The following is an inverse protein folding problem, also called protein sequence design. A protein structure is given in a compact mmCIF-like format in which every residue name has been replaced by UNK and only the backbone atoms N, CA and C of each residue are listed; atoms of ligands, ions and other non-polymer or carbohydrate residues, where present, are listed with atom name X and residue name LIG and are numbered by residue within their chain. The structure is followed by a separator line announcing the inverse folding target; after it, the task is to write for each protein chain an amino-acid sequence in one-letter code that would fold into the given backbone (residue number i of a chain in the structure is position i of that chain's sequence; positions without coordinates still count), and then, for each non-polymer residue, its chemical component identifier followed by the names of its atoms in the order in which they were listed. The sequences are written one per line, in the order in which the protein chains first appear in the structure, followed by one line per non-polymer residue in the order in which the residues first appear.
data_IF_984409515279
#
_entry.id   IF_984409515279
#
_cell.length_a   1.000
_cell.length_b   1.000
_cell.length_c   1.000
_cell.angle_alpha   90.00
_cell.angle_beta   90.00
_cell.angle_gamma   90.00
#
_symmetry.space_group_name_H-M   'P 1'
#
loop_
_entity.id
_entity.type
_entity.pdbx_description
1 polymer ?
#
# COMPACT_ATOMS: atom_id res chain seq x y z
N UNK A 1 10.16 -23.01 32.64
CA UNK A 1 10.39 -21.96 31.57
C UNK A 1 9.66 -20.62 31.95
N UNK A 2 10.30 -19.80 31.97
CA UNK A 2 8.75 -18.56 32.17
C UNK A 2 8.52 -18.16 30.98
N UNK A 3 7.00 -18.75 30.44
CA UNK A 3 6.50 -17.80 29.39
C UNK A 3 6.38 -16.49 29.34
N UNK A 4 7.29 -15.86 28.55
CA UNK A 4 7.75 -14.43 28.34
C UNK A 4 6.16 -14.23 27.91
N UNK A 5 5.50 -13.09 28.91
CA UNK A 5 4.12 -12.46 28.80
C UNK A 5 4.59 -11.47 27.11
N UNK A 6 4.09 -12.62 26.25
CA UNK A 6 4.15 -11.47 24.98
C UNK A 6 3.71 -9.77 25.06
N UNK A 7 4.35 -9.12 25.34
CA UNK A 7 3.12 -7.92 25.84
C UNK A 7 2.42 -7.68 24.59
N UNK A 8 0.92 -7.35 24.77
CA UNK A 8 -0.01 -7.58 23.93
C UNK A 8 -0.64 -6.09 23.73
N UNK A 9 -1.36 -5.35 23.04
CA UNK A 9 -2.07 -3.76 22.77
C UNK A 9 -3.74 -4.85 22.23
N UNK A 10 -4.68 -5.11 22.68
CA UNK A 10 -5.37 -5.92 22.25
C UNK A 10 -6.88 -5.02 22.17
N UNK A 11 -7.36 -4.54 21.24
CA UNK A 11 -8.81 -3.83 21.34
C UNK A 11 -9.56 -4.16 20.26
N UNK A 12 -11.01 -3.55 20.33
CA UNK A 12 -11.73 -4.11 19.31
C UNK A 12 -12.80 -3.04 19.26
N UNK A 13 -12.74 -2.94 17.93
CA UNK A 13 -13.58 -1.13 16.84
C UNK A 13 -15.04 -1.82 16.23
N UNK A 14 -15.93 -1.47 16.26
CA UNK A 14 -16.97 -1.35 16.00
C UNK A 14 -17.17 -0.94 14.50
N UNK A 15 -17.71 -1.06 13.21
CA UNK A 15 -18.03 -0.50 12.47
C UNK A 15 -19.46 -0.56 11.62
N UNK A 16 -19.94 -0.13 11.46
CA UNK A 16 -21.64 0.48 10.10
C UNK A 16 -21.06 -0.31 8.96
N UNK A 17 -20.50 -1.03 8.93
CA UNK A 17 -20.35 -1.45 7.48
C UNK A 17 -19.83 -2.85 7.46
N UNK A 18 -19.76 -3.70 6.21
CA UNK A 18 -19.44 -4.85 6.23
C UNK A 18 -17.92 -5.24 6.28
N UNK A 19 -17.22 -6.16 6.55
CA UNK A 19 -16.05 -6.74 6.99
C UNK A 19 -14.91 -6.45 5.26
N UNK A 20 -15.69 -7.23 4.51
CA UNK A 20 -14.90 -6.90 3.28
C UNK A 20 -14.01 -5.89 3.15
N UNK A 21 -14.72 -4.65 3.25
CA UNK A 21 -14.90 -3.01 2.85
C UNK A 21 -13.99 -2.66 3.90
N UNK A 22 -13.90 -2.91 5.12
CA UNK A 22 -13.22 -2.63 6.49
C UNK A 22 -11.75 -3.24 6.35
N UNK A 23 -11.95 -4.80 5.52
CA UNK A 23 -10.32 -5.35 5.44
C UNK A 23 -9.70 -4.71 3.93
N UNK A 24 -10.42 -4.16 2.97
CA UNK A 24 -10.04 -3.34 1.89
C UNK A 24 -9.43 -2.39 2.25
N UNK A 25 -9.94 -1.35 2.87
CA UNK A 25 -9.76 0.06 3.42
C UNK A 25 -8.06 -0.23 4.25
N UNK A 26 -8.22 -1.18 4.87
CA UNK A 26 -6.62 -2.00 5.68
C UNK A 26 -5.60 -1.54 4.73
N UNK A 27 -6.00 -2.25 3.84
CA UNK A 27 -4.91 -2.55 2.65
C UNK A 27 -4.60 -1.67 1.69
N UNK A 28 -5.38 -0.53 1.53
CA UNK A 28 -5.55 0.85 0.57
C UNK A 28 -4.77 1.54 1.43
N UNK A 29 -3.22 1.98 0.82
CA UNK A 29 -1.95 2.72 1.26
C UNK A 29 -2.76 4.47 1.58
N UNK A 30 -3.54 4.78 0.64
CA UNK A 30 -4.45 6.13 0.75
C UNK A 30 -5.20 5.85 2.26
N UNK A 31 -6.61 5.15 2.58
CA UNK A 31 -6.75 5.16 3.58
C UNK A 31 -5.90 5.22 4.56
N UNK A 32 -5.32 4.41 4.90
CA UNK A 32 -4.27 3.91 5.35
C UNK A 32 -3.30 5.18 6.21
N UNK A 33 -2.64 5.72 4.84
CA UNK A 33 -1.79 7.39 4.99
C UNK A 33 -3.00 8.59 5.65
N UNK A 34 -3.93 8.00 5.56
CA UNK A 34 -5.16 9.17 5.94
C UNK A 34 -5.34 8.90 7.32
N UNK A 35 -5.74 8.03 7.32
CA UNK A 35 -6.52 7.52 8.76
C UNK A 35 -5.71 6.94 9.66
N UNK A 36 -4.29 6.82 9.91
CA UNK A 36 -3.23 6.49 10.23
C UNK A 36 -2.47 7.60 10.75
N UNK A 37 -2.62 8.62 10.70
CA UNK A 37 -1.90 10.05 10.71
C UNK A 37 -1.02 10.14 12.09
N UNK A 38 0.32 10.14 12.23
CA UNK A 38 1.28 10.91 11.34
C UNK A 38 2.11 10.15 10.66
N UNK A 39 1.51 9.00 10.58
CA UNK A 39 2.55 7.97 9.44
C UNK A 39 2.65 8.72 7.94
N UNK A 40 3.46 8.67 7.18
CA UNK A 40 3.97 8.83 5.64
C UNK A 40 4.82 8.17 4.99
N UNK A 41 4.46 8.24 4.03
CA UNK A 41 5.13 7.33 2.59
C UNK A 41 4.50 6.07 2.72
N UNK A 42 2.98 5.89 3.53
CA UNK A 42 2.49 4.55 3.20
C UNK A 42 2.12 3.63 2.15
N UNK A 43 3.33 2.33 1.56
CA UNK A 43 2.76 1.88 0.76
C UNK A 43 2.83 0.34 1.12
N UNK A 44 1.52 -0.28 0.56
CA UNK A 44 0.96 -1.59 0.70
C UNK A 44 0.93 -2.38 -0.55
N UNK A 45 1.51 -3.45 -0.67
CA UNK A 45 0.43 -4.35 -1.68
C UNK A 45 -0.01 -5.39 -0.87
N UNK A 46 -1.32 -5.08 -1.70
CA UNK A 46 -2.38 -5.84 -0.87
C UNK A 46 -2.37 -7.29 -1.17
N UNK A 47 -1.84 -8.16 -1.15
CA UNK A 47 -1.58 -9.53 -1.09
C UNK A 47 -0.83 -10.31 0.11
N UNK A 48 -1.27 -11.72 0.14
CA UNK A 48 -0.14 -12.36 1.15
C UNK A 48 1.10 -12.39 0.47
N UNK A 49 2.38 -12.10 1.36
CA UNK A 49 3.27 -11.82 1.37
C UNK A 49 3.75 -10.38 0.86
N UNK A 50 3.18 -9.62 0.26
CA UNK A 50 3.37 -8.33 -0.03
C UNK A 50 4.03 -7.41 0.87
N UNK A 51 4.43 -6.81 0.17
CA UNK A 51 5.43 -5.68 1.34
C UNK A 51 4.66 -4.69 2.25
N UNK A 52 4.64 -4.02 3.23
CA UNK A 52 4.41 -3.22 3.51
C UNK A 52 5.32 -1.89 4.08
N UNK A 53 5.38 -0.67 3.92
CA UNK A 53 6.51 0.14 4.62
C UNK A 53 5.82 2.18 4.75
N UNK A 54 6.06 1.95 5.63
CA UNK A 54 5.72 3.94 5.87
C UNK A 54 6.87 4.55 6.87
N UNK A 55 6.34 5.56 7.28
CA UNK A 55 7.60 6.51 7.96
C UNK A 55 6.38 6.28 8.87
N UNK A 56 7.19 6.50 10.15
CA UNK A 56 7.11 6.65 11.46
C UNK A 56 7.74 7.74 12.16
N UNK A 57 7.46 9.34 12.20
CA UNK A 57 7.73 10.06 13.16
C UNK A 57 8.77 9.71 14.59
N UNK A 58 8.20 8.55 14.97
CA UNK A 58 8.90 8.46 16.47
C UNK A 58 10.03 7.04 15.94
N UNK A 59 9.81 6.03 14.80
CA UNK A 59 10.24 4.96 14.80
C UNK A 59 11.26 5.35 13.45
N UNK A 60 11.09 5.81 12.90
CA UNK A 60 11.86 6.12 11.33
C UNK A 60 11.12 5.47 10.41
N UNK A 61 11.83 4.86 9.90
CA UNK A 61 11.30 4.00 8.37
C UNK A 61 11.32 2.51 8.61
N UNK A 62 9.87 2.15 8.61
CA UNK A 62 9.45 0.77 8.96
C UNK A 62 9.03 0.24 7.75
N UNK A 63 9.62 -1.48 8.30
CA UNK A 63 9.27 -1.96 6.97
C UNK A 63 8.67 -3.61 7.31
N UNK A 64 7.85 -4.26 6.14
CA UNK A 64 7.29 -5.77 6.55
C UNK A 64 6.57 -6.34 5.63
N UNK A 65 5.91 -7.38 5.91
CA UNK A 65 5.44 -8.13 5.02
C UNK A 65 3.81 -8.52 5.66
N UNK A 66 2.62 -8.21 4.81
CA UNK A 66 1.65 -8.98 4.92
C UNK A 66 1.52 -10.12 5.40
N UNK A 67 0.96 -11.09 6.29
CA UNK A 67 1.44 -12.07 7.00
C UNK A 67 -0.53 -12.55 5.99
N UNK A 68 -1.24 -12.88 7.02
CA UNK A 68 -2.58 -13.35 7.21
C UNK A 68 -3.21 -12.19 6.05
N UNK A 69 -4.19 -13.25 5.18
CA UNK A 69 -4.93 -12.85 4.35
C UNK A 69 -5.62 -13.54 3.58
N UNK A 70 -6.83 -13.17 4.43
CA UNK A 70 -8.52 -13.90 4.19
C UNK A 70 -9.20 -12.74 4.50
N UNK A 71 -9.81 -12.42 3.51
CA UNK A 71 -10.96 -11.38 2.83
C UNK A 71 -11.95 -11.33 3.94
N UNK A 72 -12.00 -10.17 4.76
CA UNK A 72 -13.00 -10.05 5.86
C UNK A 72 -13.10 -11.41 6.92
N UNK A 73 -12.35 -11.86 6.91
CA UNK A 73 -11.75 -12.81 8.57
C UNK A 73 -10.96 -12.17 9.07
N UNK A 74 -9.51 -12.32 8.26
CA UNK A 74 -8.36 -12.21 9.30
C UNK A 74 -7.66 -11.45 8.12
N UNK A 75 -6.68 -10.45 8.87
CA UNK A 75 -5.39 -9.65 8.30
C UNK A 75 -4.19 -9.96 9.09
N UNK A 76 -2.84 -10.22 9.09
CA UNK A 76 -1.32 -9.32 9.72
C UNK A 76 -0.69 -9.21 9.22
N UNK A 77 0.04 -7.94 9.48
CA UNK A 77 1.14 -7.37 9.43
C UNK A 77 1.83 -7.76 10.31
N UNK A 78 3.45 -8.66 9.61
CA UNK A 78 4.32 -8.72 10.54
C UNK A 78 5.95 -7.65 10.15
N UNK A 79 6.57 -7.04 11.25
CA UNK A 79 7.20 -6.32 11.29
C UNK A 79 8.70 -6.80 11.46
N UNK A 80 9.82 -6.13 10.87
CA UNK A 80 11.36 -6.68 11.35
C UNK A 80 12.24 -6.11 12.02
N UNK A 81 12.14 -4.60 12.31
CA UNK A 81 12.98 -3.78 13.46
C UNK A 81 12.11 -2.81 13.66
N UNK A 82 12.18 -1.86 14.59
CA UNK A 82 11.89 -0.41 15.55
C UNK A 82 10.32 -0.46 15.46
N UNK A 83 10.32 -1.70 15.42
CA UNK A 83 8.44 -1.41 15.32
C UNK A 83 7.98 -2.57 16.38
N UNK A 84 6.90 -2.75 17.45
CA UNK A 84 6.01 -4.40 17.29
C UNK A 84 5.62 -5.10 16.23
N UNK A 85 6.56 -6.38 16.42
CA UNK A 85 7.00 -7.51 15.14
C UNK A 85 5.56 -7.82 14.81
N UNK A 86 4.30 -7.81 15.32
CA UNK A 86 3.27 -8.48 14.88
C UNK A 86 2.11 -8.04 15.25
N UNK A 87 1.28 -7.11 14.09
CA UNK A 87 -0.06 -6.97 14.17
C UNK A 87 -1.38 -8.03 13.35
N UNK A 88 -2.31 -8.16 14.04
CA UNK A 88 -3.32 -8.82 13.51
C UNK A 88 -4.72 -7.84 13.53
N UNK A 89 -5.56 -8.57 12.48
CA UNK A 89 -7.26 -8.10 12.60
C UNK A 89 -7.66 -9.29 12.50
N UNK A 90 -8.59 -9.70 13.49
CA UNK A 90 -9.61 -10.36 13.07
C UNK A 90 -10.87 -9.92 13.04
N UNK A 91 -11.56 -10.34 11.89
CA UNK A 91 -12.93 -9.38 11.41
C UNK A 91 -14.29 -9.79 11.78
N UNK A 92 -15.07 -9.85 12.63
CA UNK A 92 -16.77 -10.51 13.10
C UNK A 92 -17.90 -9.98 12.03
N UNK A 93 -18.02 -10.21 10.92
CA UNK A 93 -19.42 -9.43 10.74
C UNK A 93 -20.88 -10.17 11.34
N UNK A 94 -21.33 -9.31 11.60
CA UNK A 94 -22.84 -9.39 12.03
C UNK A 94 -23.87 -8.30 11.63
N UNK A 95 -24.95 -8.73 11.32
CA UNK A 95 -25.91 -7.76 10.51
C UNK A 95 -25.23 -6.45 9.84
N UNK A 96 -24.61 -6.64 8.86
CA UNK A 96 -24.00 -5.38 8.46
C UNK A 96 -22.70 -4.65 8.88
N UNK A 97 -22.99 -5.01 10.32
CA UNK A 97 -21.83 -4.78 10.90
C UNK A 97 -20.84 -5.38 11.27
N UNK A 98 -19.39 -4.75 11.66
CA UNK A 98 -18.00 -5.25 11.51
C UNK A 98 -17.39 -5.05 13.06
N UNK A 99 -17.16 -5.80 13.78
CA UNK A 99 -16.42 -5.64 15.05
C UNK A 99 -15.11 -6.16 14.33
N UNK A 100 -13.65 -5.02 14.78
CA UNK A 100 -12.39 -5.76 14.16
C UNK A 100 -11.83 -5.69 15.24
N UNK A 101 -11.23 -6.84 15.92
CA UNK A 101 -10.32 -6.91 16.94
C UNK A 101 -9.06 -6.84 16.09
N UNK A 102 -7.86 -5.76 16.99
CA UNK A 102 -6.79 -5.43 17.05
C UNK A 102 -6.16 -5.77 17.67
N UNK A 103 -5.00 -6.85 17.28
CA UNK A 103 -3.65 -7.39 18.63
C UNK A 103 -2.67 -6.81 17.98
N UNK A 104 -2.17 -6.12 18.72
CA UNK A 104 -0.50 -5.94 18.36
C UNK A 104 0.35 -6.51 19.23
N UNK A 105 1.64 -7.04 19.29
CA UNK A 105 2.65 -8.01 19.77
C UNK A 105 3.75 -8.01 19.20
N UNK A 106 4.78 -7.99 20.43
CA UNK A 106 6.60 -8.01 19.84
C UNK A 106 7.19 -6.93 20.34
N UNK A 107 6.74 -6.38 21.35
CA UNK A 107 7.34 -4.84 22.08
C UNK A 107 8.31 -5.37 23.25
N UNK A 108 8.81 -6.47 23.08
CA UNK A 108 9.92 -6.65 24.19
C UNK A 108 11.36 -5.90 23.54
N UNK A 109 12.27 -5.68 22.71
CA UNK A 109 12.61 -4.39 22.30
C UNK A 109 12.71 -2.93 22.83
N UNK A 110 11.31 -2.51 23.27
CA UNK A 110 11.39 -1.24 23.34
C UNK A 110 11.06 -0.58 24.84
N UNK A 111 10.79 -1.60 25.60
CA UNK A 111 10.09 -1.74 27.18
C UNK A 111 11.09 -1.18 28.23
N UNK A 112 12.77 -1.45 27.70
CA UNK A 112 13.68 -0.90 28.67
C UNK A 112 13.81 0.19 28.51
N UNK A 113 13.25 0.73 27.77
CA UNK A 113 13.18 2.68 27.51
C UNK A 113 12.10 3.42 27.22
N UNK A 114 11.32 2.57 27.15
CA UNK A 114 9.29 2.99 27.59
C UNK A 114 8.68 2.09 27.85
N UNK A 115 8.71 2.58 29.15
CA UNK A 115 7.94 1.45 30.14
C UNK A 115 6.06 1.69 29.72
N UNK A 116 5.79 2.47 28.64
CA UNK A 116 4.26 2.74 28.61
C UNK A 116 3.97 2.62 27.29
N UNK A 117 4.74 1.67 26.99
CA UNK A 117 4.70 1.69 25.44
C UNK A 117 3.30 0.75 24.92
N UNK A 118 2.76 -0.03 25.81
CA UNK A 118 1.47 0.02 25.58
C UNK A 118 0.39 0.58 25.32
N UNK A 119 0.24 1.39 26.11
CA UNK A 119 -0.80 2.83 26.68
C UNK A 119 -0.42 3.83 25.37
N UNK A 120 0.52 3.89 25.37
CA UNK A 120 1.09 4.71 24.03
C UNK A 120 0.53 4.57 22.57
N UNK A 121 0.67 3.00 22.25
CA UNK A 121 0.13 2.20 21.11
C UNK A 121 -1.25 1.95 21.19
N UNK A 122 -2.06 1.97 22.21
CA UNK A 122 -3.68 1.78 22.42
C UNK A 122 -4.08 2.90 22.09
N UNK A 123 -3.77 3.87 22.67
CA UNK A 123 -4.23 5.35 22.79
C UNK A 123 -4.27 5.78 20.87
N UNK A 124 -3.09 5.41 19.84
CA UNK A 124 -2.63 5.49 18.62
C UNK A 124 -3.64 4.82 18.14
N UNK A 125 -4.16 3.93 18.63
CA UNK A 125 -5.14 2.54 17.96
C UNK A 125 -6.43 2.93 18.13
N UNK A 126 -6.69 3.67 18.92
CA UNK A 126 -8.16 4.15 19.64
C UNK A 126 -8.20 5.67 18.48
N UNK A 127 -7.33 6.08 17.96
CA UNK A 127 -7.45 7.84 17.24
C UNK A 127 -7.35 6.97 16.02
N UNK A 128 -6.42 6.36 15.55
CA UNK A 128 -6.45 5.55 14.11
C UNK A 128 -7.91 5.02 13.70
N UNK A 129 -8.15 4.04 14.44
CA UNK A 129 -9.30 3.25 13.94
C UNK A 129 -10.65 4.22 14.49
N UNK A 130 -10.29 5.18 15.27
CA UNK A 130 -11.83 5.98 15.32
C UNK A 130 -11.79 6.78 13.87
N UNK A 131 -10.62 7.25 13.21
CA UNK A 131 -10.36 7.93 12.03
C UNK A 131 -10.97 7.23 10.38
N UNK A 132 -10.40 6.00 10.66
CA UNK A 132 -10.76 5.15 9.78
C UNK A 132 -12.49 5.04 9.99
N UNK A 133 -13.08 4.54 10.92
CA UNK A 133 -14.34 4.46 11.29
C UNK A 133 -15.12 5.67 10.63
N UNK A 134 -14.94 6.73 10.75
CA UNK A 134 -15.29 8.20 10.19
C UNK A 134 -15.35 8.18 9.08
N UNK A 135 -14.30 8.21 8.88
CA UNK A 135 -14.21 8.13 7.10
C UNK A 135 -14.99 6.87 6.25
N UNK A 136 -14.83 5.65 6.51
CA UNK A 136 -15.48 4.71 6.26
C UNK A 136 -16.85 5.02 6.06
N UNK A 137 -17.86 5.31 6.97
CA UNK A 137 -19.16 5.68 7.85
C UNK A 137 -19.88 7.23 6.68
N UNK A 138 -18.69 8.07 7.04
CA UNK A 138 -19.93 9.57 6.65
C UNK A 138 -18.62 9.62 4.94
N UNK A 139 -17.59 8.99 4.47
CA UNK A 139 -16.52 10.09 3.80
C UNK A 139 -15.82 10.62 3.77
N UNK A 140 -15.77 11.31 5.39
CA UNK A 140 -14.76 12.09 5.89
C UNK A 140 -14.22 11.98 7.38
N UNK A 141 -13.04 12.47 7.01
CA UNK A 141 -12.37 12.10 8.16
C UNK A 141 -11.71 13.54 9.12
N UNK A 142 -12.07 13.73 10.32
CA UNK A 142 -12.65 14.37 11.42
C UNK A 142 -11.06 15.19 11.16
N UNK A 143 -10.94 16.50 11.14
CA UNK A 143 -9.65 17.27 11.26
C UNK A 143 -9.15 17.69 9.86
N UNK A 144 -9.21 16.53 9.24
CA UNK A 144 -8.90 17.02 7.32
C UNK A 144 -9.81 18.48 6.85
N UNK A 145 -9.01 19.37 6.97
CA UNK A 145 -8.85 20.68 6.21
C UNK A 145 -9.85 20.41 5.03
N UNK A 146 -11.17 20.67 4.45
CA UNK A 146 -11.33 20.69 2.95
C UNK A 146 -10.15 21.37 1.54
N UNK A 147 -10.00 20.22 1.49
CA UNK A 147 -9.12 20.36 0.14
C UNK A 147 -9.89 21.17 -0.98
N UNK A 148 -9.68 22.42 -0.68
CA UNK A 148 -10.51 23.73 -2.10
C UNK A 148 -10.31 22.99 -3.15
N UNK A 149 -11.77 22.56 -3.87
CA UNK A 149 -11.75 22.30 -5.22
C UNK A 149 -10.89 23.04 -5.94
N UNK A 150 -9.67 22.39 -6.83
CA UNK A 150 -8.73 23.13 -7.92
C UNK A 150 -9.51 23.72 -8.96
N UNK A 151 -9.64 25.03 -8.43
CA UNK A 151 -10.34 25.96 -9.44
C UNK A 151 -10.09 25.64 -11.29
N UNK A 152 -10.86 24.94 -11.65
CA UNK A 152 -11.41 24.23 -13.54
C UNK A 152 -10.66 25.79 -14.29
N UNK A 153 -9.54 25.76 -14.66
CA UNK A 153 -8.80 26.49 -15.75
C UNK A 153 -9.94 26.81 -16.40
N UNK A 154 -10.30 28.08 -17.00
CA UNK A 154 -11.55 27.69 -18.22
C UNK A 154 -10.20 27.59 -19.53
N UNK A 155 -10.90 26.54 -20.33
CA UNK A 155 -10.37 26.32 -21.39
C UNK A 155 -10.59 27.62 -22.58
N UNK A 156 -9.38 27.91 -22.86
CA UNK A 156 -9.15 29.02 -24.08
C UNK A 156 -10.77 28.88 -25.29
N UNK A 157 -11.37 30.28 -25.59
CA UNK A 157 -12.34 30.06 -26.29
C UNK A 157 -11.88 29.95 -27.95
N UNK A 158 -12.06 28.89 -28.32
CA UNK A 158 -12.50 29.09 -29.83
C UNK A 158 -12.76 29.49 -30.04
N UNK A 159 -12.03 30.94 -31.35
CA UNK A 159 -12.12 31.99 -31.92
C UNK A 159 -12.12 31.19 -33.06
N UNK A 160 -13.29 31.36 -34.23
CA UNK A 160 -13.62 31.39 -35.13
C UNK A 160 -13.92 32.57 -35.88
N UNK A 161 -12.77 33.08 -36.70
CA UNK A 161 -12.59 34.28 -37.66
C UNK A 161 -12.40 33.60 -38.66
N UNK A 162 -13.21 33.35 -40.42
CA UNK A 162 -13.27 33.32 -41.34
C UNK A 162 -12.22 34.03 -41.93
N UNK A 163 -11.08 33.26 -43.23
CA UNK A 163 -10.95 33.89 -44.48
C UNK A 163 -10.84 32.81 -45.06
N UNK A 164 -11.29 32.90 -46.07
CA UNK A 164 -10.92 31.83 -47.44
C UNK A 164 -9.84 33.35 -48.13
N UNK A 165 -9.52 33.02 -49.25
CA UNK A 165 -10.14 32.20 -50.72
C UNK A 165 -8.84 31.44 -51.54
N UNK A 166 -9.61 30.98 -52.33
CA UNK A 166 -8.95 30.82 -54.39
C UNK A 166 -7.65 29.91 -54.04
N UNK A 167 -8.60 29.26 -55.36
CA UNK A 167 -8.25 28.07 -55.92
C UNK A 167 -7.23 28.32 -57.22
N UNK A 168 -6.38 27.70 -57.88
CA UNK A 168 -4.86 28.28 -59.03
C UNK A 168 -3.86 27.70 -58.03
N UNK A 169 -3.12 26.57 -58.34
CA UNK A 169 -2.35 26.08 -59.60
C UNK A 169 -1.66 24.57 -59.39
N UNK A 170 -1.74 23.61 -60.13
CA UNK A 170 -1.01 23.24 -60.60
C UNK A 170 0.18 21.72 -60.15
N UNK A 171 -0.33 20.53 -60.44
CA UNK A 171 0.45 19.79 -60.85
C UNK A 171 1.84 19.28 -60.24
N UNK A 172 2.31 17.92 -59.82
CA UNK A 172 3.44 17.10 -60.39
C UNK A 172 4.98 17.46 -59.49
N UNK A 173 4.82 16.54 -59.37
CA UNK A 173 6.27 15.82 -59.39
C UNK A 173 6.53 14.82 -57.89
N UNK A 174 6.31 13.54 -58.44
CA UNK A 174 6.90 12.30 -58.94
C UNK A 174 8.16 11.53 -58.02
N UNK A 175 7.96 10.38 -58.02
CA UNK A 175 8.63 9.20 -57.72
C UNK A 175 9.08 8.77 -56.21
N UNK A 176 8.80 7.88 -55.12
CA UNK A 176 9.43 7.05 -54.67
C UNK A 176 10.69 6.49 -55.92
N UNK A 177 11.78 5.60 -54.65
CA UNK A 177 12.09 4.51 -55.18
C UNK A 177 11.88 4.18 -53.66
N UNK A 178 12.30 2.76 -53.20
CA UNK A 178 12.37 1.68 -52.73
C UNK A 178 13.59 1.32 -52.81
N UNK A 179 14.38 0.67 -51.48
CA UNK A 179 15.69 -0.21 -51.35
C UNK A 179 16.93 0.46 -50.23
N UNK A 180 17.80 -0.08 -50.11
CA UNK A 180 17.98 -1.78 -49.73
C UNK A 180 18.12 -2.26 -48.47
N UNK A 181 17.90 -3.41 -47.87
CA UNK A 181 18.57 -4.62 -47.98
C UNK A 181 20.48 -4.43 -47.46
N UNK A 182 20.65 -4.84 -46.46
CA UNK A 182 21.81 -6.30 -46.44
C UNK A 182 22.51 -6.57 -45.01
N UNK A 183 22.41 -7.63 -44.60
CA UNK A 183 23.12 -8.18 -44.55
C UNK A 183 23.63 -8.05 -43.06
N UNK A 184 24.20 -9.15 -42.15
CA UNK A 184 24.91 -10.74 -41.74
C UNK A 184 25.08 -10.99 -40.46
N UNK A 185 25.40 -12.27 -40.24
CA UNK A 185 26.25 -13.38 -39.84
C UNK A 185 25.95 -13.17 -38.08
N UNK A 186 25.40 -14.14 -37.01
CA UNK A 186 25.95 -14.71 -36.54
C UNK A 186 27.40 -14.90 -36.04
N UNK A 187 27.84 -15.92 -35.19
CA UNK A 187 26.98 -16.68 -33.74
C UNK A 187 28.68 -17.37 -33.05
N UNK A 188 28.23 -17.19 -31.37
CA UNK A 188 29.59 -18.27 -31.43
C UNK A 188 29.05 -17.98 -29.20
N UNK A 189 29.27 -18.71 -28.75
CA UNK A 189 29.58 -20.53 -28.65
C UNK A 189 29.61 -20.43 -27.29
N UNK A 190 28.87 -21.84 -26.97
CA UNK A 190 29.78 -23.28 -26.55
C UNK A 190 30.27 -22.75 -24.93
N UNK A 191 29.62 -23.32 -23.82
CA UNK A 191 30.55 -23.26 -22.47
C UNK A 191 29.39 -24.42 -21.38
N UNK A 192 29.76 -25.40 -21.91
CA UNK A 192 29.06 -26.47 -20.68
C UNK A 192 30.76 -26.91 -20.36
N UNK A 193 30.98 -27.16 -19.16
CA UNK A 193 31.09 -28.50 -18.74
C UNK A 193 30.45 -29.28 -17.50
N UNK A 194 29.59 -30.16 -17.41
CA UNK A 194 30.47 -31.54 -16.51
C UNK A 194 30.98 -31.50 -15.03
N UNK A 195 29.53 -31.90 -14.53
CA UNK A 195 30.17 -33.04 -13.08
C UNK A 195 31.29 -32.95 -12.01
N UNK A 196 30.92 -32.72 -11.20
CA UNK A 196 31.14 -33.61 -10.18
C UNK A 196 30.49 -34.56 -9.02
N UNK A 197 30.44 -35.72 -8.74
CA UNK A 197 29.74 -36.46 -7.75
C UNK A 197 31.00 -36.16 -6.53
N UNK A 198 30.65 -36.99 -5.41
CA UNK A 198 31.09 -37.05 -4.48
C UNK A 198 30.06 -37.36 -2.73
N UNK A 199 29.41 -38.69 -2.69
CA UNK A 199 29.22 -39.58 -2.05
C UNK A 199 30.01 -39.42 -0.49
N UNK A 200 28.70 -39.54 0.10
CA UNK A 200 29.14 -40.14 1.51
C UNK A 200 29.80 -40.34 2.38
N UNK A 201 29.40 -39.61 3.86
CA UNK A 201 30.20 -40.67 4.69
C UNK A 201 29.01 -40.53 6.12
N UNK A 202 28.75 -41.42 7.10
CA UNK A 202 27.88 -41.65 8.20
C UNK A 202 27.72 -40.70 9.51
#
# INVERSE_FOLDING_TARGET
MPILKHTIVERVYVFETGAERVFRALLDAAAVGRSFAPLRTVAIEARQGGRITFDDPEFGRVAGKVGDFVPGVRLSWRFAQNWPTVLSFDFVERNNRTAVRVTHSGFGGMRGERPNINDEFGQRWDAWMSRLKAWLETGRVPGATPRKPARSRPSPATTNAARAPSVRDVKRRIQRPARSTRDRRSPSAVGAPSVTRSSTSK
#
